data_IF_393006005434
#
_entry.id   IF_393006005434
#
_cell.length_a   1.000
_cell.length_b   1.000
_cell.length_c   1.000
_cell.angle_alpha   90.00
_cell.angle_beta   90.00
_cell.angle_gamma   90.00
#
_symmetry.space_group_name_H-M   'P 1'
#
loop_
_entity.id
_entity.type
_entity.pdbx_description
1 polymer ?
#
# COMPACT_ATOMS: atom_id res chain seq x y z
N UNK A 1 21.99 7.17 7.11
CA UNK A 1 21.32 7.89 7.60
C UNK A 1 21.20 7.63 9.20
N UNK A 2 20.10 8.39 10.05
CA UNK A 2 20.48 8.14 11.18
C UNK A 2 19.02 8.18 11.98
N UNK A 3 18.29 7.26 12.38
CA UNK A 3 17.07 7.30 12.65
C UNK A 3 16.68 7.43 14.15
N UNK A 4 15.00 7.28 14.47
CA UNK A 4 14.63 7.21 15.88
C UNK A 4 13.27 6.22 15.54
N UNK A 5 12.63 5.17 15.77
CA UNK A 5 11.47 4.37 15.94
C UNK A 5 11.03 4.40 17.29
N UNK A 6 9.44 5.10 17.38
CA UNK A 6 8.83 5.09 18.38
C UNK A 6 7.36 4.56 18.00
N UNK A 7 7.10 3.47 19.18
CA UNK A 7 5.36 3.89 19.27
C UNK A 7 5.14 4.95 19.16
N UNK A 8 3.96 5.18 18.58
CA UNK A 8 3.15 6.63 18.20
C UNK A 8 2.16 6.76 18.46
N UNK A 9 0.92 5.76 18.04
CA UNK A 9 -0.54 5.91 18.35
C UNK A 9 -0.62 4.45 18.69
N UNK A 10 -1.50 3.82 19.54
CA UNK A 10 -2.34 2.63 19.73
C UNK A 10 -3.95 2.83 18.78
N UNK A 11 -4.45 2.17 17.74
CA UNK A 11 -5.94 2.12 17.18
C UNK A 11 -6.21 1.13 17.70
N UNK A 12 -7.70 1.33 18.21
CA UNK A 12 -8.35 0.14 18.76
C UNK A 12 -9.62 -0.19 17.26
N UNK A 13 -9.71 -1.62 17.23
CA UNK A 13 -11.06 -2.02 16.29
C UNK A 13 -10.64 -2.21 14.71
N UNK A 14 -9.01 -2.29 14.44
CA UNK A 14 -8.05 -2.41 13.06
C UNK A 14 -7.01 -3.38 13.30
N UNK A 15 -6.81 -4.35 13.29
CA UNK A 15 -5.70 -5.39 13.61
C UNK A 15 -4.68 -5.21 12.23
N UNK A 16 -3.59 -5.29 12.06
CA UNK A 16 -2.98 -5.98 10.90
C UNK A 16 -3.10 -5.15 9.80
N UNK A 17 -2.70 -3.96 10.11
CA UNK A 17 -2.72 -2.88 8.89
C UNK A 17 -1.87 -2.96 7.87
N UNK A 18 -2.11 -3.02 6.50
CA UNK A 18 -1.17 -3.13 5.44
C UNK A 18 -0.92 -1.98 4.43
N UNK A 19 -1.19 -0.70 4.91
CA UNK A 19 -1.11 0.60 4.36
C UNK A 19 -1.58 1.55 5.07
N UNK A 20 -1.21 2.70 4.90
CA UNK A 20 -1.63 3.71 5.77
C UNK A 20 -1.40 5.39 4.71
N UNK A 21 -1.93 6.37 4.50
CA UNK A 21 -1.85 7.56 4.30
C UNK A 21 -2.52 8.89 5.31
N UNK A 22 -1.74 9.45 5.87
CA UNK A 22 -1.62 10.44 6.30
C UNK A 22 -2.16 11.63 5.51
N UNK A 23 -3.31 12.46 5.82
CA UNK A 23 -3.79 13.63 5.55
C UNK A 23 -4.69 14.24 6.71
N UNK A 24 -3.54 15.52 7.02
CA UNK A 24 -3.96 15.92 8.27
C UNK A 24 -5.49 16.46 8.30
N UNK A 25 -6.23 16.10 9.56
CA UNK A 25 -5.78 15.58 10.52
C UNK A 25 -5.91 14.30 10.60
N UNK A 26 -6.30 13.18 9.34
CA UNK A 26 -6.68 12.05 9.42
C UNK A 26 -5.84 10.90 9.13
N UNK A 27 -5.77 9.75 9.49
CA UNK A 27 -4.59 8.80 9.09
C UNK A 27 -5.80 7.78 8.22
N UNK A 28 -5.98 7.60 7.20
CA UNK A 28 -6.55 6.58 6.03
C UNK A 28 -5.71 5.18 6.60
N UNK A 29 -6.57 3.83 6.67
CA UNK A 29 -5.86 2.73 6.78
C UNK A 29 -6.83 2.02 6.02
N UNK A 30 -5.75 0.65 5.50
CA UNK A 30 -6.04 -0.73 4.95
C UNK A 30 -6.22 -1.93 5.63
N UNK A 31 -6.49 -3.02 5.39
CA UNK A 31 -6.05 -4.09 6.05
C UNK A 31 -6.40 -5.15 4.79
N UNK A 32 -5.83 -6.15 4.48
CA UNK A 32 -5.67 -7.47 3.64
C UNK A 32 -6.86 -8.00 4.28
N UNK A 33 -7.94 -8.08 4.99
CA UNK A 33 -8.80 -9.19 5.27
C UNK A 33 -9.86 -8.41 6.01
N UNK A 34 -10.05 -7.06 5.38
CA UNK A 34 -11.25 -6.05 5.42
C UNK A 34 -11.60 -5.64 4.16
N UNK A 35 -12.61 -5.25 4.13
CA UNK A 35 -13.41 -4.15 3.19
C UNK A 35 -13.67 -2.93 3.41
N UNK A 36 -13.74 -2.48 4.35
CA UNK A 36 -13.25 -1.50 4.70
C UNK A 36 -12.48 -0.23 4.24
N UNK A 37 -12.56 0.88 4.62
CA UNK A 37 -11.67 1.79 4.51
C UNK A 37 -11.98 3.08 6.29
N UNK A 38 -10.29 2.50 6.59
CA UNK A 38 -10.69 2.94 8.21
C UNK A 38 -10.27 4.56 8.29
N UNK A 39 -10.79 5.36 8.87
CA UNK A 39 -10.36 6.48 9.29
C UNK A 39 -10.23 7.10 10.60
N UNK A 40 -9.17 7.03 10.89
CA UNK A 40 -8.59 7.47 12.60
C UNK A 40 -8.38 8.99 12.53
N UNK A 41 -9.45 9.62 13.16
CA UNK A 41 -8.78 11.14 12.93
C UNK A 41 -7.97 11.31 15.00
N UNK A 42 -6.49 11.72 14.23
CA UNK A 42 -5.93 11.32 15.68
C UNK A 42 -6.01 12.50 16.69
N UNK A 43 -6.29 13.40 15.98
CA UNK A 43 -6.77 14.37 17.24
C UNK A 43 -7.99 14.04 18.75
N UNK A 44 -8.52 13.49 17.82
CA UNK A 44 -10.02 12.70 18.65
C UNK A 44 -9.86 11.24 19.25
N UNK A 45 -9.10 10.57 18.67
CA UNK A 45 -8.50 9.35 18.78
C UNK A 45 -9.97 8.32 18.58
N UNK A 46 -10.71 8.65 17.44
CA UNK A 46 -11.94 8.09 16.26
C UNK A 46 -11.15 7.13 15.91
N UNK A 47 -11.84 5.83 15.41
CA UNK A 47 -11.92 5.02 14.10
C UNK A 47 -13.19 5.14 13.72
N UNK A 48 -13.22 5.31 12.53
CA UNK A 48 -14.52 5.68 11.50
C UNK A 48 -14.16 4.62 10.87
N UNK A 49 -15.36 3.47 10.15
CA UNK A 49 -15.31 2.53 9.31
C UNK A 49 -16.03 2.92 8.43
N UNK A 50 -15.50 3.25 6.98
CA UNK A 50 -16.13 3.10 5.74
C UNK A 50 -16.24 2.17 4.45
N UNK A 51 -17.35 2.05 4.05
CA UNK A 51 -17.74 0.82 3.77
C UNK A 51 -17.53 0.82 1.97
N UNK A 52 -16.99 0.37 1.38
CA UNK A 52 -16.16 0.32 0.37
C UNK A 52 -17.44 -0.33 -0.82
N UNK A 53 -17.63 -1.48 -0.45
CA UNK A 53 -19.14 -2.23 -1.00
C UNK A 53 -19.89 -2.13 -0.22
N UNK A 54 -21.05 -2.02 -0.39
CA UNK A 54 -22.69 -2.38 -0.48
C UNK A 54 -22.48 -3.33 0.41
N UNK A 55 -21.71 -4.81 0.32
CA UNK A 55 -21.94 -6.06 1.73
C UNK A 55 -20.34 -6.02 2.22
N UNK A 56 -19.71 -5.02 2.58
CA UNK A 56 -18.96 -4.88 3.40
C UNK A 56 -18.26 -5.60 4.42
N UNK A 57 -17.21 -5.99 5.01
CA UNK A 57 -17.22 -6.73 6.15
C UNK A 57 -15.70 -6.68 6.53
N UNK A 58 -15.67 -7.10 7.81
CA UNK A 58 -14.74 -6.77 8.85
C UNK A 58 -13.34 -7.65 8.52
N UNK A 59 -13.99 -8.49 8.55
CA UNK A 59 -13.45 -10.14 8.29
C UNK A 59 -13.57 -11.01 6.96
N UNK A 60 -12.73 -10.97 6.17
CA UNK A 60 -12.90 -11.88 4.92
C UNK A 60 -12.01 -13.01 4.66
N UNK A 61 -12.79 -14.03 4.24
CA UNK A 61 -12.13 -15.36 4.50
C UNK A 61 -11.18 -15.26 3.46
N UNK A 62 -9.87 -16.21 3.43
CA UNK A 62 -9.00 -15.79 2.69
C UNK A 62 -9.15 -16.10 1.29
N UNK A 63 -10.00 -16.93 0.93
CA UNK A 63 -10.23 -16.91 -0.41
C UNK A 63 -10.91 -16.10 -1.03
N UNK A 64 -11.60 -15.26 -0.54
CA UNK A 64 -12.44 -13.89 -0.57
C UNK A 64 -11.67 -12.43 -0.59
N UNK A 65 -10.57 -13.02 -0.11
CA UNK A 65 -10.06 -11.53 0.04
C UNK A 65 -10.13 -10.58 -0.99
N UNK A 66 -9.91 -9.43 -0.88
CA UNK A 66 -9.67 -8.53 -1.83
C UNK A 66 -7.92 -8.11 -2.05
N UNK A 67 -7.45 -8.08 -0.68
CA UNK A 67 -6.35 -8.31 -0.25
C UNK A 67 -5.10 -6.74 -0.44
N UNK A 68 -6.04 -5.66 -0.16
CA UNK A 68 -5.72 -4.19 0.05
C UNK A 68 -3.97 -4.62 0.34
N UNK A 69 -3.23 -4.19 -0.36
CA UNK A 69 -1.91 -4.04 0.00
C UNK A 69 -0.77 -3.00 -0.28
N UNK A 70 -1.98 -1.73 -1.06
CA UNK A 70 -1.56 -0.90 -1.35
C UNK A 70 -2.38 0.69 -1.27
N UNK A 71 -2.23 1.27 -0.88
CA UNK A 71 -2.67 2.43 -0.79
C UNK A 71 -2.13 3.80 -1.15
N UNK A 72 -2.62 4.85 -1.95
CA UNK A 72 -2.43 5.94 -2.62
C UNK A 72 -3.08 6.96 -2.87
N UNK A 73 -2.41 8.44 -2.49
CA UNK A 73 -3.26 9.60 -2.90
C UNK A 73 -3.45 9.88 -4.27
N UNK A 74 -4.38 10.04 -4.71
CA UNK A 74 -4.52 10.66 -6.26
C UNK A 74 -5.81 11.94 -6.39
N UNK A 75 -5.05 13.08 -6.92
CA UNK A 75 -5.70 14.48 -6.57
C UNK A 75 -6.61 14.41 -5.53
N UNK A 76 -8.05 14.30 -5.50
CA UNK A 76 -8.99 14.22 -4.41
C UNK A 76 -9.52 13.10 -4.39
N UNK A 77 -8.61 12.02 -3.95
CA UNK A 77 -9.36 10.50 -3.76
C UNK A 77 -8.09 9.93 -3.20
N UNK A 78 -8.41 8.48 -2.67
CA UNK A 78 -7.43 7.65 -2.32
C UNK A 78 -7.98 5.89 -3.50
N UNK A 79 -6.89 5.85 -3.59
CA UNK A 79 -6.71 4.38 -4.76
C UNK A 79 -6.19 3.34 -3.42
N UNK A 80 -7.43 2.90 -3.96
CA UNK A 80 -6.89 0.85 -3.05
C UNK A 80 -6.53 -0.09 -3.78
N UNK A 81 -5.12 -0.46 -3.46
CA UNK A 81 -5.19 -1.38 -5.04
C UNK A 81 -4.84 -2.82 -4.27
N UNK A 82 -5.66 -4.07 -4.69
CA UNK A 82 -5.34 -5.92 -4.42
C UNK A 82 -4.03 -6.26 -5.02
N UNK A 83 -3.75 -6.70 -4.28
CA UNK A 83 -2.08 -7.35 -4.60
C UNK A 83 -2.05 -8.18 -5.79
N UNK A 84 -3.10 -8.27 -6.67
CA UNK A 84 -2.95 -9.28 -7.86
C UNK A 84 -2.35 -10.65 -7.88
N UNK A 85 -2.04 -10.84 -6.75
CA UNK A 85 -2.04 -12.81 -6.44
C UNK A 85 -2.89 -13.55 -7.03
N UNK A 86 -4.23 -13.05 -7.05
CA UNK A 86 -5.12 -13.83 -7.87
C UNK A 86 -6.45 -13.14 -8.30
N UNK A 87 -7.31 -13.85 -9.12
CA UNK A 87 -8.14 -13.31 -9.95
C UNK A 87 -8.99 -12.08 -8.93
N UNK A 88 -9.62 -12.72 -7.99
CA UNK A 88 -9.79 -11.68 -6.72
C UNK A 88 -9.13 -10.79 -6.67
N UNK A 89 -8.17 -10.73 -6.63
CA UNK A 89 -7.26 -9.20 -6.25
C UNK A 89 -6.70 -8.64 -7.05
N UNK A 90 -7.02 -8.91 -8.23
CA UNK A 90 -7.21 -8.06 -9.52
C UNK A 90 -7.93 -6.92 -9.58
N UNK A 91 -8.40 -6.05 -8.07
CA UNK A 91 -9.08 -4.60 -7.89
C UNK A 91 -8.27 -3.75 -7.50
N UNK A 92 -9.33 -2.26 -8.06
CA UNK A 92 -8.35 -1.15 -7.75
C UNK A 92 -9.84 -0.77 -7.01
N UNK A 93 -10.14 -0.11 -5.61
CA UNK A 93 -11.32 0.93 -5.39
C UNK A 93 -10.65 1.83 -4.94
N UNK A 94 -11.22 2.91 -5.80
CA UNK A 94 -11.48 4.43 -5.25
C UNK A 94 -12.39 4.78 -5.10
N UNK A 95 -11.90 6.04 -3.58
CA UNK A 95 -12.76 6.18 -2.52
C UNK A 95 -12.39 7.91 -2.88
N UNK A 96 -13.20 8.43 -3.39
CA UNK A 96 -13.12 9.99 -3.54
C UNK A 96 -13.29 10.55 -2.43
N UNK A 97 -12.34 11.80 -1.98
CA UNK A 97 -12.06 12.19 -0.75
C UNK A 97 -13.62 13.42 -0.45
N UNK A 98 -14.17 13.85 0.31
CA UNK A 98 -15.23 14.86 0.55
C UNK A 98 -14.60 16.37 0.55
N UNK A 99 -14.77 17.04 -0.51
CA UNK A 99 -14.42 17.86 0.18
C UNK A 99 -14.63 19.04 1.45
N UNK A 100 -14.34 19.37 2.40
CA UNK A 100 -14.74 19.45 4.09
C UNK A 100 -15.82 20.59 4.20
N UNK A 101 -16.46 20.39 3.51
CA UNK A 101 -17.70 21.30 3.69
C UNK A 101 -19.04 20.69 2.96
N UNK A 102 -19.22 19.91 2.12
CA UNK A 102 -19.99 19.25 1.37
C UNK A 102 -21.03 18.04 2.57
N UNK A 103 -22.21 18.56 3.09
CA UNK A 103 -23.27 17.54 3.62
C UNK A 103 -22.97 16.22 4.32
N UNK A 104 -22.75 16.13 5.63
CA UNK A 104 -23.26 15.30 6.74
C UNK A 104 -23.91 14.07 5.88
N UNK A 105 -24.31 14.27 4.53
CA UNK A 105 -25.93 13.01 3.89
C UNK A 105 -25.47 12.88 2.49
N UNK A 106 -24.42 13.28 2.10
CA UNK A 106 -23.75 12.63 0.35
C UNK A 106 -22.78 11.56 0.86
N UNK A 107 -23.64 10.24 0.48
CA UNK A 107 -22.66 9.24 0.32
C UNK A 107 -21.66 9.25 -0.72
N UNK A 108 -20.28 9.31 -0.25
CA UNK A 108 -19.52 9.36 -0.97
C UNK A 108 -19.15 8.45 -2.21
N UNK A 109 -18.76 8.58 -3.35
CA UNK A 109 -18.75 7.89 -4.43
C UNK A 109 -17.80 6.74 -3.83
N UNK A 110 -17.63 5.33 -3.89
CA UNK A 110 -16.92 4.25 -4.10
C UNK A 110 -17.09 4.24 -5.67
N UNK A 111 -15.73 3.47 -6.61
CA UNK A 111 -15.74 3.00 -7.27
C UNK A 111 -14.88 1.18 -7.36
N UNK A 112 -15.18 0.67 -8.00
CA UNK A 112 -14.28 -0.59 -8.32
C UNK A 112 -14.01 -0.57 -9.75
N UNK A 113 -12.76 -0.83 -10.17
CA UNK A 113 -12.29 -1.13 -11.12
C UNK A 113 -11.33 -2.57 -11.21
N UNK A 114 -11.73 -3.18 -12.50
CA UNK A 114 -10.84 -5.01 -12.45
C UNK A 114 -9.78 -4.14 -13.19
N UNK A 115 -8.43 -4.89 -12.84
CA UNK A 115 -6.89 -4.49 -13.03
C UNK A 115 -6.26 -5.95 -13.57
N UNK A 116 -7.31 -7.21 -14.15
CA UNK A 116 -7.04 -8.19 -14.58
C UNK A 116 -5.86 -8.01 -15.22
N UNK A 117 -6.48 -6.95 -16.36
CA UNK A 117 -5.35 -6.83 -17.98
C UNK A 117 -3.77 -6.30 -17.83
N UNK A 118 -4.12 -5.45 -16.88
CA UNK A 118 -3.34 -4.71 -16.07
C UNK A 118 -1.81 -5.67 -15.70
N UNK A 119 -2.41 -6.24 -14.63
CA UNK A 119 -1.89 -7.45 -13.62
C UNK A 119 -1.29 -8.43 -14.70
N UNK A 120 -2.17 -8.83 -15.29
CA UNK A 120 -1.73 -9.71 -16.74
C UNK A 120 -0.39 -9.38 -17.49
N UNK A 121 -0.57 -8.42 -17.89
CA UNK A 121 0.74 -7.29 -18.37
C UNK A 121 1.95 -6.92 -17.81
N UNK A 122 1.88 -6.78 -16.26
CA UNK A 122 2.79 -6.82 -15.39
C UNK A 122 3.35 -7.92 -15.21
N UNK A 123 2.85 -9.71 -15.30
CA UNK A 123 3.09 -10.78 -15.01
C UNK A 123 4.09 -10.98 -16.06
N UNK A 124 3.68 -10.86 -17.52
CA UNK A 124 4.51 -10.95 -18.49
C UNK A 124 5.48 -10.14 -19.21
N UNK A 125 5.24 -8.50 -18.49
CA UNK A 125 6.74 -8.16 -18.21
C UNK A 125 7.86 -8.35 -17.43
N UNK A 126 7.49 -8.47 -16.48
CA UNK A 126 8.40 -9.33 -15.18
C UNK A 126 9.24 -11.31 -15.48
N UNK A 127 8.05 -11.14 -16.55
CA UNK A 127 8.62 -13.07 -16.39
C UNK A 127 7.86 -13.85 -15.60
N UNK A 128 6.96 -12.78 -14.71
CA UNK A 128 6.12 -13.96 -13.34
C UNK A 128 5.21 -15.40 -13.88
N UNK A 129 5.29 -15.99 -12.76
CA UNK A 129 4.07 -17.24 -13.29
C UNK A 129 2.90 -16.62 -12.33
N UNK A 130 1.79 -17.19 -12.77
CA UNK A 130 0.67 -16.56 -12.28
C UNK A 130 0.29 -16.27 -10.76
N UNK A 131 1.08 -17.23 -10.03
CA UNK A 131 0.99 -16.83 -8.42
C UNK A 131 1.93 -16.07 -7.66
N UNK A 132 2.82 -15.24 -8.39
CA UNK A 132 4.10 -14.82 -8.47
C UNK A 132 4.23 -12.67 -7.73
N UNK A 133 2.97 -12.59 -8.86
CA UNK A 133 2.52 -10.97 -8.79
C UNK A 133 2.65 -10.56 -7.55
N UNK A 134 2.44 -9.72 -6.72
CA UNK A 134 2.26 -8.89 -5.65
C UNK A 134 2.63 -7.64 -5.55
N UNK A 135 1.65 -7.05 -5.31
CA UNK A 135 1.63 -5.20 -5.32
C UNK A 135 1.40 -5.23 -3.95
N UNK A 136 2.64 -4.65 -2.94
CA UNK A 136 2.71 -4.17 -1.82
C UNK A 136 3.10 -2.42 -1.66
N UNK A 137 3.44 -2.16 -2.77
CA UNK A 137 3.30 -0.62 -2.76
C UNK A 137 2.54 0.03 -4.15
N UNK A 138 2.45 1.62 -4.43
CA UNK A 138 2.09 2.54 -5.13
C UNK A 138 2.59 3.92 -5.02
N UNK A 139 3.03 4.66 -5.89
CA UNK A 139 3.38 5.71 -6.19
C UNK A 139 3.01 6.33 -7.50
N UNK A 140 2.37 7.52 -7.42
CA UNK A 140 2.09 8.31 -8.74
C UNK A 140 2.83 9.28 -8.88
N UNK A 141 3.21 9.36 -9.79
CA UNK A 141 4.21 10.88 -9.74
C UNK A 141 4.27 10.93 -11.44
N UNK A 142 4.22 12.45 -11.92
CA UNK A 142 3.99 13.07 -13.35
C UNK A 142 3.71 11.98 -14.27
N UNK A 143 2.24 11.36 -14.25
CA UNK A 143 1.27 10.61 -14.80
C UNK A 143 2.21 9.24 -15.28
N UNK A 144 3.07 8.94 -14.12
CA UNK A 144 3.46 7.84 -14.26
C UNK A 144 2.90 6.62 -13.09
N UNK A 145 3.19 5.69 -12.56
CA UNK A 145 2.33 4.62 -11.61
C UNK A 145 4.25 3.64 -11.42
N UNK A 146 4.66 3.99 -10.26
CA UNK A 146 5.31 2.91 -9.71
C UNK A 146 5.05 1.82 -9.00
N UNK A 147 4.81 0.91 -9.35
CA UNK A 147 3.92 -0.07 -8.37
C UNK A 147 5.12 -1.17 -8.08
N UNK A 148 5.00 -1.58 -6.35
CA UNK A 148 6.04 -1.81 -6.17
C UNK A 148 5.71 -3.73 -5.77
N UNK A 149 6.71 -4.89 -6.45
CA UNK A 149 6.61 -5.82 -6.90
C UNK A 149 7.29 -6.26 -5.70
N UNK A 150 6.81 -7.27 -4.49
CA UNK A 150 6.94 -8.13 -3.36
C UNK A 150 7.22 -9.56 -3.93
N UNK A 151 9.10 -9.66 -3.83
CA UNK A 151 9.58 -10.93 -4.31
C UNK A 151 9.21 -12.09 -3.54
N UNK A 152 7.81 -12.62 -2.85
CA UNK A 152 7.83 -13.30 -1.75
C UNK A 152 7.33 -14.94 -2.10
N UNK A 153 7.29 -14.96 -3.56
CA UNK A 153 7.17 -16.18 -4.27
C UNK A 153 8.16 -17.15 -4.76
N UNK A 154 8.58 -18.35 -5.17
CA UNK A 154 9.29 -19.09 -5.65
C UNK A 154 10.47 -18.38 -6.27
N UNK A 155 10.41 -16.97 -7.56
CA UNK A 155 11.10 -15.94 -7.90
C UNK A 155 11.92 -15.43 -7.35
N UNK A 156 11.34 -15.36 -5.95
CA UNK A 156 11.61 -14.27 -5.20
C UNK A 156 12.15 -12.97 -6.31
N UNK A 157 11.80 -12.22 -6.94
CA UNK A 157 11.82 -11.45 -8.09
C UNK A 157 10.82 -10.24 -7.28
N UNK A 158 11.44 -9.06 -6.29
CA UNK A 158 11.46 -7.88 -6.46
C UNK A 158 11.83 -7.02 -7.32
N UNK A 159 11.14 -5.77 -7.55
CA UNK A 159 11.34 -4.72 -8.21
C UNK A 159 10.16 -3.70 -8.51
N UNK A 160 9.80 -3.01 -9.81
CA UNK A 160 9.49 -1.63 -9.44
C UNK A 160 8.83 -1.93 -11.21
N UNK A 161 7.57 -2.00 -11.37
CA UNK A 161 7.10 -1.56 -12.63
C UNK A 161 6.46 0.16 -12.88
N UNK A 162 7.10 0.43 -13.75
CA UNK A 162 6.52 1.64 -14.38
C UNK A 162 5.70 1.74 -14.87
N UNK A 163 4.71 2.02 -14.52
CA UNK A 163 3.10 2.10 -15.86
C UNK A 163 3.26 3.66 -16.22
N UNK A 164 3.29 3.80 -17.78
CA UNK A 164 2.35 4.53 -18.51
C UNK A 164 0.94 4.72 -18.37
N UNK A 165 0.39 5.92 -18.20
CA UNK A 165 -0.82 6.43 -18.25
C UNK A 165 -1.55 6.16 -16.99
N UNK A 166 -2.98 6.51 -16.90
CA UNK A 166 -3.85 6.29 -15.57
C UNK A 166 -4.28 4.79 -15.39
N UNK A 167 -4.56 4.42 -14.04
CA UNK A 167 -5.58 3.66 -13.83
C UNK A 167 -6.46 3.29 -13.56
N UNK A 168 -7.33 4.58 -13.51
CA UNK A 168 -8.56 4.88 -13.67
C UNK A 168 -9.04 5.77 -14.30
N UNK A 169 -10.09 6.09 -14.65
CA UNK A 169 -10.32 7.07 -15.46
C UNK A 169 -11.16 8.38 -14.95
N UNK A 170 -10.51 9.60 -15.34
CA UNK A 170 -11.07 10.90 -14.44
C UNK A 170 -12.06 11.55 -15.29
N UNK A 171 -12.02 10.78 -15.93
CA UNK A 171 -14.12 10.91 -16.80
C UNK A 171 -14.82 10.84 -16.35
N UNK A 172 -15.37 12.49 -15.35
CA UNK A 172 -16.59 12.47 -14.82
C UNK A 172 -17.36 11.61 -15.86
N UNK A 173 -17.91 10.07 -15.56
CA UNK A 173 -18.72 9.96 -16.13
C UNK A 173 -20.20 10.94 -15.24
N UNK A 174 -19.88 11.49 -16.37
CA UNK A 174 -21.40 13.05 -16.20
C UNK A 174 -22.60 11.87 -16.18
N UNK A 175 -23.51 12.18 -14.96
CA UNK A 175 -24.71 11.66 -14.06
C UNK A 175 -24.89 10.35 -14.84
N UNK A 176 -25.45 9.56 -13.85
CA UNK A 176 -26.33 8.62 -13.91
C UNK A 176 -26.15 6.75 -14.28
N UNK A 177 -24.61 6.44 -15.51
CA UNK A 177 -24.45 5.53 -16.12
C UNK A 177 -23.58 4.23 -15.01
N UNK A 178 -22.87 4.85 -13.92
CA UNK A 178 -22.51 3.92 -12.91
C UNK A 178 -23.05 3.79 -11.53
N UNK A 179 -23.63 2.56 -11.37
CA UNK A 179 -23.92 2.08 -10.14
C UNK A 179 -22.92 1.92 -9.01
N UNK A 180 -23.18 2.15 -7.88
CA UNK A 180 -21.95 2.17 -6.57
C UNK A 180 -21.37 0.38 -7.04
N UNK A 181 -21.61 -0.66 -8.00
CA UNK A 181 -21.51 -1.10 -7.41
C UNK A 181 -20.82 -2.23 -8.82
N UNK A 182 -20.70 -1.40 -9.72
CA UNK A 182 -20.17 -1.43 -11.16
C UNK A 182 -18.84 -1.45 -11.43
N UNK A 183 -18.48 -2.53 -11.79
CA UNK A 183 -17.06 -2.54 -11.85
C UNK A 183 -16.85 -2.24 -13.67
N UNK A 184 -15.65 -1.43 -13.69
CA UNK A 184 -15.10 -0.62 -14.70
C UNK A 184 -13.56 -1.01 -14.87
N UNK A 185 -13.85 -1.40 -16.69
CA UNK A 185 -12.69 -1.96 -16.89
C UNK A 185 -11.52 -1.06 -16.89
N UNK A 186 -10.16 -1.28 -16.61
CA UNK A 186 -9.39 -0.20 -16.93
C UNK A 186 -8.36 -0.28 -17.88
N UNK A 187 -8.64 -1.47 -19.13
CA UNK A 187 -7.86 -1.55 -20.01
C UNK A 187 -7.57 -0.86 -21.44
N UNK A 188 -8.35 0.60 -21.14
CA UNK A 188 -8.52 1.17 -22.41
C UNK A 188 -7.17 2.35 -22.06
N UNK A 189 -6.75 2.64 -20.91
CA UNK A 189 -6.05 3.59 -20.27
C UNK A 189 -4.37 3.18 -20.37
N UNK A 190 -3.54 2.33 -20.06
CA UNK A 190 -2.60 1.84 -20.19
C UNK A 190 -1.90 1.68 -21.31
N UNK A 191 -0.62 2.63 -21.35
CA UNK A 191 0.06 2.11 -22.57
C UNK A 191 1.16 1.54 -22.45
N UNK A 192 2.26 1.55 -21.79
CA UNK A 192 3.66 1.25 -21.32
C UNK A 192 3.65 0.03 -20.39
N UNK A 193 4.53 -1.04 -19.89
CA UNK A 193 4.92 -1.06 -18.69
C UNK A 193 6.16 -1.75 -18.49
N UNK A 194 7.35 -1.63 -18.21
CA UNK A 194 8.82 -1.09 -17.71
C UNK A 194 8.58 -2.09 -16.20
N UNK A 195 9.05 -3.24 -16.55
CA UNK A 195 9.88 -3.76 -15.12
C UNK A 195 11.70 -3.84 -14.47
N UNK A 196 11.98 -3.20 -13.49
CA UNK A 196 13.28 -2.78 -13.26
C UNK A 196 13.34 -3.59 -11.80
N UNK A 197 13.85 -4.35 -11.88
CA UNK A 197 14.55 -5.72 -11.03
C UNK A 197 15.37 -4.93 -10.16
N UNK A 198 14.93 -5.62 -8.65
CA UNK A 198 15.68 -4.67 -8.11
C UNK A 198 16.22 -5.70 -6.59
N UNK A 199 17.24 -5.89 -6.43
CA UNK A 199 18.17 -7.49 -5.04
C UNK A 199 17.75 -6.23 -3.96
N UNK A 200 16.92 -6.63 -2.96
CA UNK A 200 17.07 -6.26 -1.48
C UNK A 200 17.77 -7.29 -0.30
N UNK A 201 17.88 -6.84 0.87
CA UNK A 201 19.10 -7.28 1.77
C UNK A 201 18.12 -8.90 1.82
N UNK A 202 19.28 -9.85 2.32
CA UNK A 202 18.92 -11.08 2.60
C UNK A 202 19.12 -11.31 4.04
N UNK A 203 18.45 -11.54 4.92
CA UNK A 203 18.59 -11.97 6.58
C UNK A 203 18.11 -13.58 6.96
N UNK A 204 19.53 -13.88 7.14
CA UNK A 204 19.55 -15.55 7.74
C UNK A 204 19.24 -16.20 5.90
N UNK A 205 19.52 -15.89 4.95
CA UNK A 205 19.00 -16.61 4.02
C UNK A 205 17.22 -16.66 3.33
N UNK A 206 16.65 -15.69 3.75
CA UNK A 206 15.68 -15.41 3.93
C UNK A 206 15.48 -13.67 3.11
N UNK A 207 15.16 -13.58 1.70
CA UNK A 207 14.94 -12.65 0.75
C UNK A 207 13.57 -11.23 1.31
N UNK A 208 14.39 -10.37 1.22
CA UNK A 208 13.35 -8.98 1.78
C UNK A 208 12.64 -8.76 0.38
N UNK A 209 11.18 -8.40 1.14
CA UNK A 209 10.51 -7.95 -0.03
C UNK A 209 9.68 -6.60 0.31
N UNK A 210 9.62 -5.95 -0.87
CA UNK A 210 9.01 -4.25 -0.56
C UNK A 210 7.86 -4.64 0.25
N UNK A 211 7.30 -3.81 1.08
CA UNK A 211 5.82 -3.89 1.77
C UNK A 211 5.10 -2.35 1.79
N UNK A 212 5.86 -1.48 1.25
CA UNK A 212 5.29 -0.19 0.45
C UNK A 212 6.37 0.75 0.35
N UNK A 213 6.22 1.73 -0.48
CA UNK A 213 6.60 2.93 -0.81
C UNK A 213 6.18 4.10 -0.88
N UNK A 214 6.62 5.33 -0.80
CA UNK A 214 6.28 6.81 -1.02
C UNK A 214 7.43 7.63 -1.55
N UNK A 215 7.13 8.84 -2.13
CA UNK A 215 7.70 9.85 -2.87
C UNK A 215 7.95 11.20 -1.97
N UNK A 216 9.31 11.46 -1.87
CA UNK A 216 9.58 12.83 -0.95
C UNK A 216 10.39 13.62 -1.68
N UNK A 217 9.93 14.79 -2.79
CA UNK A 217 10.95 15.09 -3.38
C UNK A 217 11.10 13.99 -4.64
N UNK A 218 12.43 13.95 -4.98
CA UNK A 218 12.84 12.92 -5.73
C UNK A 218 13.44 11.63 -4.95
N UNK A 219 13.44 11.45 -3.87
CA UNK A 219 13.63 10.57 -3.36
C UNK A 219 12.63 9.68 -3.05
N UNK A 220 12.75 8.41 -3.24
CA UNK A 220 11.47 7.42 -3.04
C UNK A 220 12.08 6.62 -1.92
N UNK A 221 11.84 6.55 -0.64
CA UNK A 221 11.42 6.10 0.45
C UNK A 221 10.55 4.71 0.72
N UNK A 222 11.20 3.54 0.73
CA UNK A 222 10.17 2.16 0.73
C UNK A 222 10.81 1.53 2.00
N UNK A 223 9.61 0.53 2.24
CA UNK A 223 9.92 -0.59 3.49
C UNK A 223 10.06 -1.65 2.97
N UNK A 224 10.89 -2.50 2.95
CA UNK A 224 10.87 -3.81 3.24
C UNK A 224 11.23 -4.97 4.06
N UNK A 225 10.55 -6.26 4.11
CA UNK A 225 10.70 -6.72 5.30
C UNK A 225 11.04 -8.26 4.38
N UNK A 226 11.80 -8.92 5.60
CA UNK A 226 12.28 -10.04 5.15
C UNK A 226 11.51 -11.43 6.23
N UNK A 227 10.61 -12.28 6.10
CA UNK A 227 9.83 -13.00 6.57
C UNK A 227 9.77 -14.49 6.06
N UNK A 228 10.07 -15.33 7.12
CA UNK A 228 10.75 -17.04 6.85
C UNK A 228 8.75 -17.69 6.94
N UNK A 229 8.55 -17.48 5.58
CA UNK A 229 7.14 -18.44 5.49
C UNK A 229 6.94 -20.23 5.56
N UNK A 230 8.28 -20.24 5.47
CA UNK A 230 8.82 -21.64 5.58
C UNK A 230 9.00 -22.36 7.14
N UNK A 231 8.63 -21.02 8.11
CA UNK A 231 8.55 -21.58 9.80
C UNK A 231 7.64 -22.12 10.05
N UNK A 232 7.29 -22.96 11.12
CA UNK A 232 5.82 -23.37 11.43
C UNK A 232 4.61 -22.33 12.08
N UNK A 233 5.31 -20.97 11.83
CA UNK A 233 4.17 -19.76 12.71
C UNK A 233 2.98 -19.80 11.04
N UNK A 234 2.22 -19.31 11.58
CA UNK A 234 1.00 -19.23 10.44
C UNK A 234 1.46 -18.11 9.46
N UNK A 235 2.04 -17.09 9.38
CA UNK A 235 2.44 -16.57 8.39
C UNK A 235 3.91 -16.66 8.29
N UNK A 236 4.88 -16.69 9.05
CA UNK A 236 6.23 -17.20 9.11
C UNK A 236 7.18 -15.92 9.69
N UNK A 237 8.08 -16.40 10.27
CA UNK A 237 8.38 -15.42 11.16
C UNK A 237 9.26 -14.12 10.42
N UNK A 238 8.70 -12.74 11.19
CA UNK A 238 9.74 -11.91 10.94
C UNK A 238 10.89 -11.51 11.66
N UNK A 239 11.94 -11.92 10.10
CA UNK A 239 13.65 -11.64 10.32
C UNK A 239 13.85 -10.27 10.18
N UNK A 240 13.73 -9.31 9.79
CA UNK A 240 13.76 -7.94 10.24
C UNK A 240 13.05 -6.82 9.06
N UNK A 241 12.71 -5.98 9.22
CA UNK A 241 12.11 -4.26 8.48
C UNK A 241 13.37 -3.95 8.04
N UNK A 242 13.12 -3.33 7.32
CA UNK A 242 14.04 -1.83 6.69
C UNK A 242 13.34 -0.82 6.05
N UNK A 243 13.95 0.17 6.36
CA UNK A 243 13.98 1.74 5.86
C UNK A 243 14.83 1.83 4.63
N UNK A 244 14.36 2.11 3.27
CA UNK A 244 15.54 2.19 2.48
C UNK A 244 15.22 3.68 1.54
N UNK A 245 15.76 4.25 0.70
CA UNK A 245 16.00 5.37 -0.22
C UNK A 245 16.59 4.94 -1.21
N UNK A 246 15.99 5.41 -2.45
CA UNK A 246 16.37 5.15 -3.65
C UNK A 246 16.22 6.63 -4.78
N UNK A 247 17.09 7.00 -5.50
CA UNK A 247 16.86 7.87 -6.55
C UNK A 247 15.63 7.24 -7.66
N UNK A 248 14.77 8.32 -7.80
CA UNK A 248 13.35 8.34 -8.05
C UNK A 248 13.67 8.04 -9.80
N UNK A 249 14.60 8.85 -10.38
CA UNK A 249 15.36 8.64 -11.64
C UNK A 249 15.46 6.95 -12.23
N UNK A 250 17.11 6.81 -11.63
CA UNK A 250 17.36 6.23 -11.77
C UNK A 250 17.08 4.45 -11.10
N UNK A 251 16.09 4.71 -9.77
CA UNK A 251 16.15 3.47 -8.93
C UNK A 251 17.49 2.96 -8.64
N UNK A 252 18.20 3.82 -8.05
CA UNK A 252 19.40 3.34 -7.33
C UNK A 252 19.28 3.68 -5.74
N UNK A 253 18.99 2.40 -5.16
CA UNK A 253 18.80 2.77 -3.66
C UNK A 253 19.83 3.34 -3.56
N UNK A 254 20.43 3.87 -2.43
CA UNK A 254 21.10 4.84 -2.25
C UNK A 254 21.48 4.57 -0.45
N UNK A 255 20.83 4.16 0.57
CA UNK A 255 21.25 3.34 1.90
C UNK A 255 19.79 2.92 1.84
N UNK A 256 20.17 1.97 2.96
CA UNK A 256 19.03 0.99 3.70
C UNK A 256 19.15 0.59 5.31
N UNK A 257 18.40 0.34 6.02
CA UNK A 257 18.76 0.46 7.62
C UNK A 257 17.86 -0.50 8.48
N UNK A 258 18.22 -1.53 8.72
CA UNK A 258 17.20 -2.12 9.45
C UNK A 258 16.74 -1.53 10.74
N UNK A 259 15.79 -1.41 10.54
CA UNK A 259 14.64 -0.29 11.59
C UNK A 259 14.14 -1.47 12.71
N UNK A 260 13.84 -2.66 12.57
CA UNK A 260 13.12 -3.96 13.27
C UNK A 260 13.93 -5.09 13.12
N UNK A 261 13.75 -5.74 14.06
CA UNK A 261 14.21 -7.75 14.06
C UNK A 261 12.59 -8.21 14.51
N UNK A 262 11.54 -7.67 14.86
CA UNK A 262 10.01 -8.54 15.22
C UNK A 262 9.06 -7.88 14.73
N UNK A 263 8.83 -7.07 14.12
CA UNK A 263 7.98 -5.53 13.73
C UNK A 263 7.99 -6.29 11.64
N UNK A 264 7.10 -6.31 11.50
CA UNK A 264 6.87 -6.08 9.96
C UNK A 264 6.20 -4.87 9.57
N UNK A 265 6.77 -3.98 8.90
CA UNK A 265 6.14 -2.77 8.39
C UNK A 265 5.84 -3.12 6.94
N UNK A 266 4.21 -2.89 7.25
CA UNK A 266 3.73 -2.81 5.67
C UNK A 266 3.03 -1.45 5.82
N UNK A 267 3.44 -0.40 6.03
CA UNK A 267 2.68 0.80 5.41
C UNK A 267 3.59 2.04 5.87
N UNK A 268 3.92 3.12 5.08
CA UNK A 268 4.50 3.81 5.41
C UNK A 268 4.24 5.18 4.64
N UNK A 269 3.79 6.60 5.56
CA UNK A 269 3.02 8.13 4.81
C UNK A 269 4.01 9.11 5.62
N UNK A 270 4.31 10.32 4.87
CA UNK A 270 5.17 11.32 5.74
C UNK A 270 4.37 12.19 6.70
N UNK A 271 4.83 12.03 7.72
CA UNK A 271 4.28 12.84 8.61
C UNK A 271 4.50 14.03 8.99
N UNK A 272 5.88 14.82 8.93
CA UNK A 272 6.72 15.91 8.99
C UNK A 272 7.64 16.15 8.37
N UNK A 273 8.11 17.29 7.44
CA UNK A 273 9.32 17.30 6.87
C UNK A 273 9.85 18.78 7.33
N UNK A 274 10.76 19.10 7.79
CA UNK A 274 11.56 20.28 8.14
C UNK A 274 12.88 19.61 7.60
N UNK A 275 14.40 21.10 7.57
CA UNK A 275 15.26 20.96 7.08
C UNK A 275 16.11 20.04 7.32
N UNK A 276 16.23 20.05 8.97
CA UNK A 276 16.80 18.77 9.50
C UNK A 276 16.08 17.22 10.02
N UNK A 277 15.06 16.76 9.48
CA UNK A 277 14.35 15.81 9.67
C UNK A 277 13.27 15.54 8.98
N UNK A 278 13.32 14.10 8.42
CA UNK A 278 11.90 13.90 7.97
C UNK A 278 10.77 12.85 8.95
N UNK A 279 9.92 12.58 9.44
CA UNK A 279 9.35 12.08 10.24
C UNK A 279 7.96 11.26 9.19
N UNK A 280 8.14 9.85 9.50
CA UNK A 280 6.96 8.66 8.88
C UNK A 280 6.05 8.49 10.22
N UNK A 281 4.77 8.03 9.88
CA UNK A 281 4.30 7.01 10.66
C UNK A 281 4.33 5.70 9.77
N UNK A 282 4.30 4.70 10.51
CA UNK A 282 4.09 3.18 9.98
C UNK A 282 3.39 2.30 10.30
N UNK A 283 2.71 1.66 9.52
CA UNK A 283 1.89 0.80 10.60
C UNK A 283 2.57 -1.34 10.30
N UNK A 284 2.03 -1.39 11.65
CA UNK A 284 2.62 -2.88 11.06
C UNK A 284 1.62 -3.99 11.15
N UNK A 285 1.91 -5.13 10.60
CA UNK A 285 0.88 -6.42 10.36
C UNK A 285 2.10 -6.92 11.41
N UNK A 286 1.06 -7.67 12.28
CA UNK A 286 1.58 -8.25 13.90
C UNK A 286 0.72 -9.65 13.42
N UNK A 287 0.42 -10.17 12.77
CA UNK A 287 -0.37 -11.63 12.76
C UNK A 287 -0.73 -11.87 13.42
N UNK A 288 -1.63 -10.66 14.21
CA UNK A 288 -2.98 -11.37 15.68
C UNK A 288 -4.43 -11.14 15.17
N UNK A 289 -4.88 -12.07 15.59
CA UNK A 289 -6.11 -11.89 15.90
C UNK A 289 -6.93 -10.34 16.69
N UNK A 290 -5.69 -9.81 17.37
CA UNK A 290 -6.18 -8.55 18.23
C UNK A 290 -6.68 -7.62 17.09
N UNK A 291 -7.82 -7.17 17.15
CA UNK A 291 -8.05 -6.10 16.96
C UNK A 291 -7.69 -4.84 17.55
N UNK A 292 -6.16 -4.65 17.29
CA UNK A 292 -5.49 -3.26 17.58
C UNK A 292 -3.99 -3.16 17.01
N UNK A 293 -4.56 -1.87 16.13
CA UNK A 293 -2.67 -1.68 15.29
C UNK A 293 -1.77 -0.61 16.02
N UNK A 294 -0.62 -0.65 16.16
CA UNK A 294 0.39 0.41 16.90
C UNK A 294 0.64 0.53 15.34
N UNK A 295 0.24 2.17 15.10
CA UNK A 295 1.30 3.11 14.52
C UNK A 295 2.44 3.48 14.96
N UNK A 296 3.67 3.56 14.71
CA UNK A 296 5.04 4.00 14.70
C UNK A 296 5.31 5.52 13.80
N UNK A 297 6.31 5.88 14.61
CA UNK A 297 7.00 7.21 14.08
C UNK A 297 8.17 6.87 13.63
N UNK A 298 8.92 7.15 12.78
CA UNK A 298 10.18 6.60 12.35
C UNK A 298 10.66 8.26 11.99
N UNK A 299 11.74 8.59 12.78
CA UNK A 299 12.19 10.03 12.06
C UNK A 299 13.80 9.41 11.70
N UNK A 300 13.83 10.38 10.45
CA UNK A 300 14.76 10.17 9.97
C UNK A 300 15.76 11.48 9.93
N UNK A 301 17.30 11.52 10.59
CA UNK A 301 17.77 13.14 10.30
C UNK A 301 18.40 12.90 9.55
N UNK A 302 18.46 14.70 8.57
CA UNK A 302 18.95 15.17 7.71
C UNK A 302 19.75 15.90 7.52
N UNK A 303 21.36 15.98 6.86
CA UNK A 303 22.69 16.60 7.29
C UNK A 303 22.45 17.87 6.79
#
# INVERSE_FOLDING_TARGET
>A
MQFILKAFQEIEGLGAASGLVYQQPRLYLISDYSSYLYCYELEQGQLNKIALFADSREFIPKPEKFDFEAIVEYGNALLLLGSGSTPRRNSLVRHDLSDSQADQGSTVATRQYDLSALYEKLRQTAQLNDDELNIEGAIYHQSQWLLFQRGNGAQAQNGIFIVQGNLVSDLSLSGNDVRPDDTIQSNNIVQAVEFVPLQLPVVNHVPSGFTDAILVGETIYFLASAENSSSTYQDGEVLGSYIGCMDLNTKTIQDMQLISTCHKFEGLTLYQQTPHKLEFLLCEDNDTEQLSTTIYKLTLAQD
#
